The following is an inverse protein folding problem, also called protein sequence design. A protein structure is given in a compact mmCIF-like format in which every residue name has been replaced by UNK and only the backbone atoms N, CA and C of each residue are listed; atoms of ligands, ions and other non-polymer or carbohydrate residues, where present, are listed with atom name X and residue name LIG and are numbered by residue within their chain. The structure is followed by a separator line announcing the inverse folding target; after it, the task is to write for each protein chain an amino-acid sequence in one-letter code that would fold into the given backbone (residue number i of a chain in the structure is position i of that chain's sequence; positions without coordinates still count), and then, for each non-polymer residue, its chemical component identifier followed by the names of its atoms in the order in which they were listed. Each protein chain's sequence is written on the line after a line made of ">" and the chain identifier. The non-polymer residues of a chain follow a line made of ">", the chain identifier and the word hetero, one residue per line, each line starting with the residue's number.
data_IF_878033985934
#
_entry.id   IF_878033985934
#
_cell.length_a   1.000
_cell.length_b   1.000
_cell.length_c   1.000
_cell.angle_alpha   90.00
_cell.angle_beta   90.00
_cell.angle_gamma   90.00
#
_symmetry.space_group_name_H-M   'P 1'
#
loop_
_entity.id
_entity.type
_entity.pdbx_description
1 polymer ?
#
# COMPACT_ATOMS: atom_id res chain seq x y z
N UNK A 1 -68.72 -38.12 40.07
CA UNK A 1 -68.41 -37.27 39.01
C UNK A 1 -67.28 -36.67 38.63
N UNK A 2 -65.99 -37.28 38.36
CA UNK A 2 -65.17 -36.79 37.23
C UNK A 2 -65.32 -35.15 36.87
N UNK A 3 -64.08 -35.37 36.96
CA UNK A 3 -63.00 -34.39 35.90
C UNK A 3 -61.54 -33.53 36.58
N UNK A 4 -60.96 -34.18 36.76
CA UNK A 4 -60.13 -33.85 36.16
C UNK A 4 -59.78 -32.66 35.05
N UNK A 5 -58.85 -31.68 35.74
CA UNK A 5 -58.22 -31.00 34.94
C UNK A 5 -57.00 -30.40 35.59
N UNK A 6 -55.64 -30.97 34.46
CA UNK A 6 -54.63 -30.41 34.38
C UNK A 6 -53.90 -29.26 34.66
N UNK A 7 -53.41 -28.62 35.31
CA UNK A 7 -52.07 -27.52 35.02
C UNK A 7 -50.92 -27.69 34.88
N UNK A 8 -50.33 -27.29 33.65
CA UNK A 8 -49.07 -27.69 32.45
C UNK A 8 -48.07 -26.94 33.94
N UNK A 9 -47.04 -27.86 34.17
CA UNK A 9 -45.46 -27.21 34.36
C UNK A 9 -44.51 -27.35 32.85
N UNK A 10 -45.02 -25.78 32.89
CA UNK A 10 -43.83 -25.19 32.01
C UNK A 10 -42.73 -24.62 32.28
N UNK A 11 -42.38 -25.81 31.71
CA UNK A 11 -40.61 -26.20 31.68
C UNK A 11 -40.22 -25.21 30.68
N UNK A 12 -39.23 -23.96 31.64
CA UNK A 12 -38.40 -22.95 30.51
C UNK A 12 -37.38 -23.54 30.02
N UNK A 13 -37.49 -24.28 28.98
CA UNK A 13 -35.92 -24.69 28.10
C UNK A 13 -35.15 -23.43 27.73
N UNK A 14 -34.29 -23.22 28.18
CA UNK A 14 -33.32 -21.84 27.97
C UNK A 14 -32.57 -22.61 26.83
N UNK A 15 -33.43 -22.08 25.74
CA UNK A 15 -32.56 -22.56 24.38
C UNK A 15 -31.21 -21.22 24.71
N UNK A 16 -30.57 -22.08 24.97
CA UNK A 16 -29.02 -21.71 24.57
C UNK A 16 -29.01 -21.23 22.49
N UNK A 17 -29.41 -20.27 22.19
CA UNK A 17 -28.84 -19.89 21.11
C UNK A 17 -26.99 -20.13 20.70
N UNK A 18 -26.79 -20.85 19.56
CA UNK A 18 -25.38 -20.94 19.33
C UNK A 18 -25.06 -19.46 18.40
N UNK A 19 -24.54 -19.17 19.49
CA UNK A 19 -23.19 -18.23 19.17
C UNK A 19 -22.73 -18.43 17.86
N UNK A 20 -23.22 -18.27 16.53
CA UNK A 20 -21.99 -18.05 15.66
C UNK A 20 -20.57 -17.33 16.15
N UNK A 21 -19.90 -17.80 16.13
CA UNK A 21 -18.52 -16.87 16.21
C UNK A 21 -18.54 -16.40 14.80
N UNK A 22 -18.51 -14.93 15.15
CA UNK A 22 -18.27 -14.39 13.58
C UNK A 22 -16.74 -14.67 13.42
N UNK A 23 -16.23 -15.37 12.86
CA UNK A 23 -14.68 -15.69 12.28
C UNK A 23 -14.65 -14.27 11.31
N UNK A 24 -13.75 -13.50 11.90
CA UNK A 24 -12.67 -12.60 11.32
C UNK A 24 -13.00 -13.14 9.45
N UNK A 25 -13.47 -12.48 8.83
CA UNK A 25 -13.36 -11.97 7.35
C UNK A 25 -11.77 -12.50 7.02
N UNK A 26 -11.84 -13.54 6.50
CA UNK A 26 -10.48 -14.19 6.50
C UNK A 26 -10.23 -12.91 5.35
N UNK A 27 -8.70 -12.12 5.33
CA UNK A 27 -8.83 -10.96 4.38
C UNK A 27 -8.38 -12.03 3.28
N UNK A 28 -9.03 -11.09 2.18
CA UNK A 28 -9.02 -11.87 0.36
C UNK A 28 -7.73 -11.86 0.39
N UNK A 29 -7.00 -12.64 -0.21
CA UNK A 29 -5.92 -13.47 -1.07
C UNK A 29 -5.36 -11.93 -1.67
N UNK A 30 -4.36 -11.04 -1.69
CA UNK A 30 -4.27 -10.04 -2.55
C UNK A 30 -4.31 -9.95 -3.63
N UNK A 31 -3.43 -11.62 -4.47
CA UNK A 31 -3.63 -12.00 -5.91
C UNK A 31 -5.17 -12.18 -6.52
N UNK A 32 -5.92 -11.94 -5.70
CA UNK A 32 -7.48 -12.20 -6.39
C UNK A 32 -8.19 -10.85 -6.02
N UNK A 33 -7.40 -10.32 -5.58
CA UNK A 33 -7.97 -8.49 -5.23
C UNK A 33 -7.55 -8.17 -6.81
N UNK A 34 -8.86 -7.28 -7.13
CA UNK A 34 -8.83 -6.79 -8.88
C UNK A 34 -8.18 -6.03 -8.97
N UNK A 35 -7.74 -5.16 -8.10
CA UNK A 35 -7.07 -4.18 -8.24
C UNK A 35 -5.56 -4.75 -8.18
N UNK A 36 -4.98 -5.67 -7.83
CA UNK A 36 -4.11 -6.15 -7.83
C UNK A 36 -3.74 -6.94 -9.42
N UNK A 37 -5.21 -7.53 -9.46
CA UNK A 37 -4.89 -8.25 -11.26
C UNK A 37 -4.83 -7.51 -12.32
N UNK A 38 -5.15 -5.92 -12.27
CA UNK A 38 -4.92 -4.54 -12.77
C UNK A 38 -3.61 -4.65 -13.00
N UNK A 39 -3.54 -4.26 -11.88
CA UNK A 39 -1.81 -3.59 -11.63
C UNK A 39 -0.75 -4.91 -12.04
N UNK A 40 -0.98 -6.12 -12.20
CA UNK A 40 0.04 -7.07 -12.83
C UNK A 40 -0.38 -7.29 -14.05
N UNK A 41 -1.50 -6.63 -14.61
CA UNK A 41 -1.93 -6.97 -16.14
C UNK A 41 -1.19 -5.44 -16.98
N UNK A 42 -1.58 -4.08 -16.35
CA UNK A 42 -0.26 -2.96 -16.64
C UNK A 42 1.16 -3.12 -16.33
N UNK A 43 1.51 -4.16 -15.06
CA UNK A 43 3.36 -4.12 -14.87
C UNK A 43 3.17 -5.34 -16.70
N UNK A 44 2.76 -6.41 -16.40
CA UNK A 44 2.73 -7.27 -18.09
C UNK A 44 3.02 -5.98 -19.18
N UNK A 45 1.94 -5.20 -19.32
CA UNK A 45 2.02 -4.36 -20.72
C UNK A 45 3.44 -3.42 -20.89
N UNK A 46 3.92 -2.74 -19.41
CA UNK A 46 5.03 -2.11 -19.71
C UNK A 46 6.03 -2.35 -19.25
N UNK A 47 6.63 -3.65 -18.85
CA UNK A 47 7.69 -4.28 -18.68
C UNK A 47 8.25 -5.32 -19.86
N UNK A 48 7.09 -6.42 -20.24
CA UNK A 48 7.21 -7.29 -21.07
C UNK A 48 7.99 -6.93 -22.22
N UNK A 49 7.76 -5.85 -23.11
CA UNK A 49 8.69 -4.82 -24.14
C UNK A 49 9.68 -4.79 -23.90
N UNK A 50 10.29 -4.40 -22.48
CA UNK A 50 11.76 -4.22 -22.45
C UNK A 50 12.83 -5.27 -22.54
N UNK A 51 12.05 -6.67 -22.39
CA UNK A 51 12.88 -7.32 -23.24
C UNK A 51 13.75 -7.73 -22.58
N UNK A 52 14.09 -7.68 -21.04
CA UNK A 52 14.90 -7.89 -20.07
C UNK A 52 15.79 -9.07 -19.50
N UNK A 53 17.04 -9.05 -19.78
CA UNK A 53 18.06 -10.37 -19.64
C UNK A 53 17.34 -10.28 -18.26
N UNK A 54 17.65 -11.87 -17.90
CA UNK A 54 17.89 -12.42 -16.38
C UNK A 54 18.73 -11.67 -15.33
N UNK A 55 19.79 -11.01 -15.69
CA UNK A 55 20.83 -10.34 -15.02
C UNK A 55 20.45 -8.93 -14.97
N UNK A 56 20.00 -8.34 -16.02
CA UNK A 56 18.93 -6.87 -15.62
C UNK A 56 17.87 -7.19 -15.08
N UNK A 57 16.79 -7.99 -14.89
CA UNK A 57 16.17 -8.26 -14.22
C UNK A 57 16.49 -8.35 -12.38
N UNK A 58 17.41 -9.16 -11.93
CA UNK A 58 18.08 -9.32 -11.13
C UNK A 58 18.46 -7.75 -10.28
N UNK A 59 19.34 -7.03 -11.52
CA UNK A 59 19.85 -5.82 -10.57
C UNK A 59 18.68 -5.00 -10.18
N UNK A 60 17.90 -4.59 -11.22
CA UNK A 60 16.48 -3.69 -10.91
C UNK A 60 15.47 -4.79 -9.63
N UNK A 61 15.69 -5.38 -8.76
CA UNK A 61 14.60 -6.28 -7.98
C UNK A 61 15.21 -5.98 -6.66
N UNK A 62 17.31 -6.36 -6.88
CA UNK A 62 18.14 -5.60 -5.77
C UNK A 62 17.71 -4.22 -5.46
N UNK A 63 17.70 -3.59 -6.08
CA UNK A 63 17.52 -1.92 -5.86
C UNK A 63 16.11 -1.48 -5.56
N UNK A 64 15.11 -2.27 -6.08
CA UNK A 64 13.57 -2.74 -5.81
C UNK A 64 13.28 -3.14 -4.13
N UNK A 65 14.21 -3.91 -3.44
CA UNK A 65 14.45 -4.84 -2.16
C UNK A 65 14.52 -3.35 -1.45
N UNK A 66 16.29 -2.50 -1.86
CA UNK A 66 16.47 -1.87 -0.46
C UNK A 66 15.73 -0.51 -0.75
N UNK A 67 14.86 -0.24 -1.51
CA UNK A 67 13.44 0.88 -1.90
C UNK A 67 12.79 0.13 -0.43
N UNK A 68 12.14 -0.94 -0.79
CA UNK A 68 11.21 -1.09 0.13
C UNK A 68 11.39 -1.69 1.10
N UNK A 69 13.19 -1.57 1.94
CA UNK A 69 13.38 -2.13 3.16
C UNK A 69 13.25 -0.83 3.74
N UNK A 70 13.92 0.32 2.80
CA UNK A 70 13.56 2.24 3.02
C UNK A 70 12.44 2.26 3.74
N UNK A 71 11.44 1.82 3.03
CA UNK A 71 9.91 2.18 3.21
C UNK A 71 9.96 1.49 4.65
N UNK A 72 10.11 -0.05 4.67
CA UNK A 72 10.09 -0.55 6.46
C UNK A 72 10.48 0.21 7.44
N UNK A 73 11.51 0.88 7.32
CA UNK A 73 12.23 1.64 8.02
C UNK A 73 11.56 2.86 8.35
N UNK A 74 11.47 3.67 7.39
CA UNK A 74 10.38 4.53 7.74
C UNK A 74 8.81 4.57 8.56
N UNK A 75 8.41 3.41 8.32
CA UNK A 75 7.18 3.09 9.11
C UNK A 75 7.44 2.34 10.57
N UNK A 76 8.33 1.98 10.42
CA UNK A 76 8.93 1.62 11.81
C UNK A 76 8.66 2.84 12.56
N UNK A 77 9.53 3.95 12.10
CA UNK A 77 9.98 5.00 12.40
C UNK A 77 8.58 5.93 13.34
N UNK A 78 7.68 5.90 12.63
CA UNK A 78 6.37 6.63 12.71
C UNK A 78 5.78 5.82 13.86
N UNK A 79 5.93 4.44 13.32
CA UNK A 79 5.21 3.70 14.40
C UNK A 79 5.45 3.65 16.01
N UNK A 80 7.03 3.68 15.88
CA UNK A 80 7.94 3.97 17.44
C UNK A 80 7.53 5.29 18.04
N UNK A 81 7.32 6.74 16.87
CA UNK A 81 7.24 7.70 17.60
C UNK A 81 5.74 8.26 17.36
N UNK A 82 4.80 7.38 16.76
CA UNK A 82 3.30 7.32 17.66
C UNK A 82 2.83 6.62 18.85
N UNK A 83 4.10 5.61 19.10
CA UNK A 83 3.74 4.82 20.52
C UNK A 83 3.54 5.59 21.96
N UNK A 84 4.19 7.52 22.13
CA UNK A 84 4.10 7.96 23.00
C UNK A 84 2.59 8.58 23.43
N UNK A 85 1.90 8.40 22.02
CA UNK A 85 0.58 9.48 21.54
C UNK A 85 -1.07 7.89 22.31
N UNK A 86 -0.62 6.84 22.02
CA UNK A 86 -1.28 5.77 21.36
C UNK A 86 -2.35 6.02 22.98
N UNK A 87 -2.43 6.26 24.51
CA UNK A 87 -2.78 6.55 25.57
C UNK A 87 -3.60 8.01 25.37
N UNK A 88 -3.04 9.00 25.07
CA UNK A 88 -3.54 9.86 25.02
C UNK A 88 -4.60 9.65 23.91
N UNK A 89 -4.22 9.22 22.83
CA UNK A 89 -5.34 9.60 21.61
C UNK A 89 -6.50 8.44 22.11
N UNK A 90 -6.28 7.10 22.90
CA UNK A 90 -7.81 6.59 23.37
C UNK A 90 -8.17 6.87 24.31
N UNK A 91 -8.10 7.33 25.22
CA UNK A 91 -8.69 8.38 25.91
C UNK A 91 -9.45 9.46 25.40
N UNK A 92 -9.27 10.50 24.38
CA UNK A 92 -9.94 11.27 24.25
C UNK A 92 -10.77 10.57 22.67
N UNK A 93 -10.53 9.66 22.65
CA UNK A 93 -11.73 9.08 21.41
C UNK A 93 -12.87 8.65 22.83
N UNK A 94 -12.42 8.67 23.72
CA UNK A 94 -13.58 7.42 24.66
C UNK A 94 -14.45 8.91 25.59
N UNK A 95 -13.45 10.00 25.63
CA UNK A 95 -14.01 11.01 26.19
C UNK A 95 -15.10 11.50 25.24
N UNK A 96 -14.41 11.48 23.86
CA UNK A 96 -15.51 12.32 23.24
C UNK A 96 -16.91 11.35 22.73
N UNK A 97 -16.54 9.98 22.76
CA UNK A 97 -17.38 9.21 22.41
C UNK A 97 -18.49 9.43 23.47
N UNK A 98 -18.24 9.30 24.87
CA UNK A 98 -19.03 8.71 25.97
C UNK A 98 -19.30 9.97 26.74
N UNK A 99 -18.72 11.12 26.52
CA UNK A 99 -19.05 12.22 27.80
C UNK A 99 -19.17 13.71 27.09
N UNK A 100 -18.83 13.35 25.06
CA UNK A 100 -19.03 14.16 24.42
C UNK A 100 -18.33 15.36 24.26
N UNK A 101 -16.96 15.62 25.03
CA UNK A 101 -15.72 16.41 24.85
C UNK A 101 -14.50 16.43 23.80
N UNK A 102 -14.44 17.59 23.52
CA UNK A 102 -13.91 18.02 22.71
C UNK A 102 -12.65 17.45 22.96
N UNK A 103 -11.61 16.65 21.75
CA UNK A 103 -10.32 16.32 21.94
C UNK A 103 -9.41 17.53 22.43
N UNK A 104 -8.41 17.38 23.29
CA UNK A 104 -7.26 18.67 23.59
C UNK A 104 -7.00 18.99 22.93
N UNK A 105 -6.37 20.55 22.78
CA UNK A 105 -5.82 21.43 21.43
C UNK A 105 -4.44 20.92 21.79
N UNK A 106 -4.07 20.89 22.96
CA UNK A 106 -2.25 20.28 22.63
C UNK A 106 -2.28 19.29 22.21
N UNK A 107 -2.66 18.01 22.27
CA UNK A 107 -2.77 17.01 21.88
C UNK A 107 -3.23 16.87 20.10
N UNK A 108 -4.06 17.93 20.00
CA UNK A 108 -4.29 17.72 18.26
C UNK A 108 -2.86 18.48 17.81
N UNK A 109 -2.48 19.68 18.38
CA UNK A 109 -0.88 20.58 17.91
C UNK A 109 -0.17 19.32 17.60
N UNK A 110 -0.09 18.42 18.93
CA UNK A 110 1.33 17.67 18.92
C UNK A 110 1.48 17.17 17.40
N UNK A 111 -0.09 16.25 17.29
CA UNK A 111 -0.30 15.33 16.19
C UNK A 111 -0.15 16.05 14.98
N UNK A 112 -0.90 16.71 14.89
CA UNK A 112 -0.51 17.60 13.51
C UNK A 112 0.91 18.12 13.08
N UNK A 113 1.71 18.50 14.06
CA UNK A 113 3.41 18.66 13.89
C UNK A 113 3.80 17.26 13.88
N UNK A 114 3.67 16.22 14.45
CA UNK A 114 4.42 14.61 14.14
C UNK A 114 3.72 14.21 12.45
N UNK A 115 2.65 14.66 12.24
CA UNK A 115 1.98 14.19 11.27
C UNK A 115 2.64 14.73 10.09
N UNK A 116 2.66 15.87 10.13
CA UNK A 116 3.32 16.84 9.26
C UNK A 116 5.00 16.56 9.19
N UNK A 117 5.69 16.45 10.06
CA UNK A 117 6.71 15.64 10.22
C UNK A 117 6.94 14.49 9.18
N UNK A 118 6.08 13.25 9.45
CA UNK A 118 6.16 11.80 8.28
C UNK A 118 5.92 12.08 7.00
N UNK A 119 5.06 13.17 6.88
CA UNK A 119 4.44 13.52 5.54
C UNK A 119 6.14 14.17 4.63
N UNK A 120 6.49 15.20 5.44
CA UNK A 120 7.76 15.70 5.00
C UNK A 120 9.32 14.16 4.70
N UNK A 121 8.97 13.85 5.68
CA UNK A 121 9.67 12.36 5.63
C UNK A 121 9.59 10.92 4.15
N UNK A 122 8.17 10.90 4.19
CA UNK A 122 7.17 10.19 2.87
C UNK A 122 8.38 10.60 2.02
N UNK A 123 7.55 11.80 1.63
CA UNK A 123 8.00 12.75 0.49
C UNK A 123 9.47 12.46 0.09
N UNK A 124 10.40 12.60 0.74
CA UNK A 124 12.19 12.62 0.91
C UNK A 124 12.14 10.89 0.37
N UNK A 125 11.57 10.52 1.06
CA UNK A 125 11.81 9.10 0.88
C UNK A 125 11.39 8.59 -0.21
N UNK A 126 10.14 8.89 -0.87
CA UNK A 126 9.62 8.56 -2.09
C UNK A 126 10.51 8.71 -2.96
N UNK A 127 10.92 10.50 -3.41
CA UNK A 127 12.15 11.59 -4.01
C UNK A 127 13.62 10.28 -4.02
N UNK A 128 14.17 10.02 -2.91
CA UNK A 128 15.17 8.78 -2.91
C UNK A 128 14.97 7.66 -3.56
N UNK A 129 13.74 7.31 -3.45
CA UNK A 129 13.71 6.24 -3.93
C UNK A 129 13.74 5.80 -5.34
N UNK A 130 12.86 7.05 -6.10
CA UNK A 130 13.06 7.32 -7.52
C UNK A 130 13.97 7.34 -7.97
N UNK A 131 15.17 8.11 -7.53
CA UNK A 131 16.22 8.96 -8.09
C UNK A 131 17.27 7.46 -7.78
N UNK A 132 16.85 6.49 -6.88
CA UNK A 132 18.03 4.89 -6.56
C UNK A 132 17.62 4.47 -8.15
N UNK A 133 16.32 3.96 -8.54
CA UNK A 133 15.47 2.99 -9.27
C UNK A 133 15.51 4.07 -10.56
N UNK A 134 15.72 5.03 -10.81
CA UNK A 134 16.38 5.99 -12.33
C UNK A 134 17.90 5.63 -12.54
N UNK A 135 18.79 5.24 -11.89
CA UNK A 135 20.16 5.41 -11.85
C UNK A 135 20.52 4.25 -12.05
N UNK A 136 19.52 3.55 -11.34
CA UNK A 136 19.63 1.50 -11.75
C UNK A 136 19.30 1.52 -12.78
N UNK A 137 18.69 1.84 -13.64
CA UNK A 137 17.64 1.94 -15.27
C UNK A 137 18.70 2.35 -15.64
N UNK A 138 19.39 3.67 -16.00
CA UNK A 138 20.53 3.85 -16.54
C UNK A 138 21.69 3.42 -16.38
N UNK A 139 21.92 2.36 -15.36
CA UNK A 139 23.08 1.83 -15.58
C UNK A 139 23.02 0.01 -15.89
N UNK A 140 21.65 -0.31 -16.33
CA UNK A 140 21.35 -1.42 -16.21
C UNK A 140 20.76 -1.78 -17.99
N UNK A 141 19.88 -0.71 -18.30
CA UNK A 141 18.97 -0.87 -19.67
C UNK A 141 19.99 -0.12 -20.84
N UNK A 142 20.13 -0.66 -21.88
CA UNK A 142 20.22 0.10 -23.19
C UNK A 142 19.47 1.08 -23.62
N UNK A 143 20.18 1.82 -24.25
CA UNK A 143 19.27 3.08 -24.85
C UNK A 143 18.19 2.64 -25.41
N UNK A 144 17.77 1.78 -26.14
CA UNK A 144 16.68 1.18 -26.83
C UNK A 144 15.20 0.97 -25.83
N UNK A 145 16.22 0.01 -24.74
CA UNK A 145 15.16 0.02 -23.54
C UNK A 145 14.60 1.12 -22.73
N UNK A 146 15.47 2.26 -22.63
CA UNK A 146 15.13 3.36 -21.88
C UNK A 146 14.63 4.12 -22.63
N UNK A 147 14.66 4.34 -24.16
CA UNK A 147 13.65 5.34 -25.04
C UNK A 147 12.37 4.38 -24.89
N UNK A 148 12.17 2.95 -25.06
CA UNK A 148 10.90 2.16 -24.63
C UNK A 148 10.28 2.33 -23.77
N UNK A 149 10.87 2.60 -22.87
CA UNK A 149 10.12 2.81 -21.42
C UNK A 149 9.83 4.43 -21.12
N UNK A 150 10.67 5.28 -21.40
CA UNK A 150 9.97 6.80 -21.68
C UNK A 150 8.92 7.04 -22.65
N UNK A 151 8.59 6.15 -23.61
CA UNK A 151 7.27 5.79 -24.23
C UNK A 151 6.48 4.93 -24.00
N UNK A 152 6.61 3.81 -22.74
CA UNK A 152 5.41 2.86 -22.60
C UNK A 152 3.85 4.05 -21.95
N UNK A 153 4.32 4.98 -20.89
CA UNK A 153 3.40 5.68 -20.14
C UNK A 153 3.08 6.85 -20.91
N UNK A 154 1.36 7.45 -21.49
CA UNK A 154 0.91 8.54 -21.43
C UNK A 154 0.89 9.47 -19.80
N UNK A 155 1.90 10.50 -20.34
CA UNK A 155 2.18 11.30 -18.57
C UNK A 155 0.95 12.02 -18.38
N UNK A 156 -0.36 12.24 -19.20
CA UNK A 156 -1.33 13.02 -18.99
C UNK A 156 -2.28 12.30 -18.26
N UNK A 157 -1.77 10.77 -18.04
CA UNK A 157 -2.94 9.67 -17.26
C UNK A 157 -3.30 10.14 -15.56
N UNK A 158 -0.80 10.30 -15.44
CA UNK A 158 -0.49 10.33 -13.83
C UNK A 158 -0.11 11.90 -13.72
N UNK A 159 -0.67 13.07 -14.76
CA UNK A 159 0.08 14.56 -14.50
C UNK A 159 -0.98 15.22 -15.26
N UNK A 160 -2.13 15.26 -15.06
CA UNK A 160 -3.01 15.94 -16.17
C UNK A 160 -2.85 17.21 -16.78
N UNK A 161 -2.32 18.29 -15.58
CA UNK A 161 -2.12 19.69 -15.73
C UNK A 161 -0.30 19.75 -16.59
N UNK A 162 0.06 18.65 -16.67
CA UNK A 162 1.45 19.01 -17.51
C UNK A 162 1.36 18.96 -19.15
N UNK A 163 2.15 19.73 -19.25
CA UNK A 163 2.26 20.11 -20.79
C UNK A 163 3.31 19.45 -21.19
N UNK A 164 2.71 18.00 -22.09
CA UNK A 164 3.17 17.09 -22.54
C UNK A 164 4.58 17.38 -24.00
N UNK A 165 4.67 18.39 -23.97
CA UNK A 165 5.38 18.89 -25.45
C UNK A 165 6.59 19.55 -24.38
N UNK A 166 7.02 19.57 -23.47
CA UNK A 166 8.17 19.94 -22.44
C UNK A 166 8.79 19.02 -21.72
N UNK A 167 7.77 17.73 -21.09
CA UNK A 167 8.76 17.13 -20.38
C UNK A 167 9.81 15.56 -21.23
N UNK A 168 10.57 15.76 -20.45
CA UNK A 168 11.71 14.95 -21.23
C UNK A 168 11.48 13.27 -20.69
N UNK A 169 12.41 12.53 -21.38
CA UNK A 169 12.50 11.35 -21.27
C UNK A 169 12.93 11.10 -19.63
N UNK A 170 13.88 11.48 -18.95
CA UNK A 170 13.98 11.20 -17.49
C UNK A 170 12.84 11.86 -16.65
N UNK A 171 11.96 12.58 -17.14
CA UNK A 171 10.85 12.96 -16.10
C UNK A 171 9.74 11.78 -16.51
N UNK A 172 9.78 11.35 -17.73
CA UNK A 172 8.93 10.27 -18.25
C UNK A 172 9.46 8.72 -17.88
N UNK A 173 11.09 8.72 -17.70
CA UNK A 173 11.55 7.45 -16.86
C UNK A 173 10.79 7.48 -15.18
N UNK A 174 11.23 8.41 -14.59
CA UNK A 174 10.71 8.75 -13.61
C UNK A 174 9.22 8.27 -13.09
N UNK A 175 8.14 9.02 -13.77
CA UNK A 175 6.68 9.08 -14.12
C UNK A 175 6.26 7.37 -14.13
N UNK A 176 7.08 6.70 -15.33
CA UNK A 176 7.03 5.07 -14.94
C UNK A 176 7.48 4.41 -13.93
N UNK A 177 9.01 4.89 -13.20
CA UNK A 177 9.13 4.55 -11.77
C UNK A 177 8.16 4.37 -10.70
N UNK A 178 7.40 5.53 -10.47
CA UNK A 178 6.35 5.99 -9.81
C UNK A 178 4.96 5.08 -9.90
N UNK A 179 4.70 5.04 -11.45
CA UNK A 179 3.36 4.71 -12.04
C UNK A 179 3.22 2.93 -11.52
N UNK A 180 4.57 2.23 -12.65
CA UNK A 180 4.48 0.90 -12.71
C UNK A 180 5.73 0.53 -11.68
N UNK A 181 6.62 0.97 -11.44
CA UNK A 181 8.24 0.16 -10.97
C UNK A 181 8.27 -0.75 -9.74
N UNK A 182 7.49 0.58 -8.85
CA UNK A 182 7.39 0.70 -7.52
C UNK A 182 6.10 -0.05 -6.85
N UNK A 183 5.22 -0.46 -8.22
CA UNK A 183 3.81 -1.30 -7.75
C UNK A 183 4.38 -2.59 -7.09
N UNK A 184 3.77 -3.35 -5.97
CA UNK A 184 3.72 -4.65 -5.52
C UNK A 184 3.72 -5.87 -6.29
N UNK A 185 2.67 -5.80 -7.68
CA UNK A 185 2.67 -6.62 -8.88
C UNK A 185 4.07 -6.81 -9.33
N UNK A 186 4.55 -5.69 -10.06
CA UNK A 186 5.81 -5.58 -11.01
C UNK A 186 6.83 -6.16 -10.35
N UNK A 187 7.02 -6.30 -9.08
CA UNK A 187 8.04 -7.11 -8.35
C UNK A 187 7.76 -8.35 -8.28
N UNK A 188 6.89 -8.78 -8.54
CA UNK A 188 6.52 -10.14 -8.23
C UNK A 188 6.48 -10.86 -9.49
N UNK A 189 6.74 -9.84 -10.81
CA UNK A 189 6.99 -9.98 -12.37
C UNK A 189 7.99 -10.07 -12.39
N UNK A 190 9.26 -9.45 -11.54
CA UNK A 190 10.49 -9.33 -12.13
C UNK A 190 10.93 -10.28 -11.30
N UNK A 191 10.24 -10.84 -10.04
CA UNK A 191 11.17 -12.09 -9.62
C UNK A 191 10.70 -13.33 -10.33
N UNK A 192 9.47 -13.42 -11.07
CA UNK A 192 9.10 -14.34 -12.58
C UNK A 192 9.91 -14.39 -13.31
N UNK A 193 10.49 -13.05 -13.92
CA UNK A 193 11.31 -13.00 -15.31
C UNK A 193 12.75 -13.76 -14.25
N UNK A 194 13.04 -13.26 -13.48
CA UNK A 194 14.69 -13.57 -12.55
C UNK A 194 14.90 -14.84 -12.38
N UNK A 195 13.55 -15.38 -12.34
CA UNK A 195 13.81 -17.30 -12.48
C UNK A 195 13.76 -17.88 -13.50
N UNK A 196 12.96 -17.14 -14.94
CA UNK A 196 12.72 -17.88 -16.01
C UNK A 196 13.44 -17.28 -17.54
N UNK A 197 13.88 -16.26 -17.16
CA UNK A 197 14.62 -15.97 -18.47
C UNK A 197 16.23 -16.42 -18.67
#
# INVERSE_FOLDING_TARGET
>A
MKALWTILVASLALAAAPQQATQPASQPDPKQDINYQIAKLDALNHVLPLLLTKDQANKILTALEKVREKERQVRKMEDDQLKPFRERIAKAIEDGEKKKLVPDRQLLADLAKLLGAFDRVRAATAEDNVSMIEETLKSTLNAGQLKTLAKSLDPRFFAPDLKIEEITDSERIRIFIRAILLQPATYDLLVELAKNS
#
